data_IF_231579440778
#
_entry.id   IF_231579440778
#
_cell.length_a   1.000
_cell.length_b   1.000
_cell.length_c   1.000
_cell.angle_alpha   90.00
_cell.angle_beta   90.00
_cell.angle_gamma   90.00
#
_symmetry.space_group_name_H-M   'P 1'
#
loop_
_entity.id
_entity.type
_entity.pdbx_description
1 polymer ?
#
# COMPACT_ATOMS: atom_id res chain seq x y z
N UNK A 1 6.17 6.69 6.10
CA UNK A 1 7.51 7.23 6.01
C UNK A 1 7.42 7.97 4.26
N UNK A 2 8.77 8.65 4.26
CA UNK A 2 8.19 9.35 3.35
C UNK A 2 9.66 9.25 2.54
N UNK A 3 9.44 8.97 0.99
CA UNK A 3 10.66 8.78 0.01
C UNK A 3 10.52 10.15 -1.19
N UNK A 4 11.37 10.63 -1.45
CA UNK A 4 11.62 11.29 -2.59
C UNK A 4 11.66 11.06 -3.72
N UNK A 5 11.22 11.29 -4.50
CA UNK A 5 11.15 10.80 -5.79
C UNK A 5 12.22 11.22 -6.77
N UNK A 6 12.32 11.15 -8.27
CA UNK A 6 13.59 11.72 -8.77
C UNK A 6 13.18 12.76 -9.51
N UNK A 7 12.19 13.17 -9.46
CA UNK A 7 11.40 14.99 -9.76
C UNK A 7 12.02 15.67 -8.00
N UNK A 8 12.89 15.33 -6.84
CA UNK A 8 12.35 16.07 -5.67
C UNK A 8 11.22 15.99 -4.86
N UNK A 9 9.73 15.19 -5.69
CA UNK A 9 8.79 15.35 -4.25
C UNK A 9 8.53 14.63 -3.53
N UNK A 10 8.10 14.89 -2.64
CA UNK A 10 8.00 14.00 -1.39
C UNK A 10 6.58 13.37 -1.56
N UNK A 11 6.56 12.30 -1.78
CA UNK A 11 5.69 11.14 -1.66
C UNK A 11 5.64 10.36 -0.25
N UNK A 12 4.31 10.30 0.13
CA UNK A 12 4.11 9.73 1.49
C UNK A 12 3.82 8.31 0.77
N UNK A 13 4.54 7.49 1.48
CA UNK A 13 4.32 5.85 1.62
C UNK A 13 3.25 5.82 2.10
N UNK A 14 2.30 5.11 1.28
CA UNK A 14 1.16 4.54 2.11
C UNK A 14 1.35 3.56 3.14
N UNK A 15 0.89 3.76 4.54
CA UNK A 15 0.99 2.75 6.08
C UNK A 15 0.59 1.26 5.57
N UNK A 16 -0.34 1.18 4.49
CA UNK A 16 -1.45 0.15 3.99
C UNK A 16 -0.20 -1.03 4.15
N UNK A 17 -0.66 -2.44 4.50
CA UNK A 17 0.37 -3.67 4.62
C UNK A 17 0.34 -4.19 3.47
N UNK A 18 0.70 -4.95 3.05
CA UNK A 18 0.64 -6.44 2.09
C UNK A 18 -0.50 -6.50 1.76
N UNK A 19 -1.78 -7.46 2.66
CA UNK A 19 -2.58 -7.51 2.07
C UNK A 19 -3.84 -6.47 1.64
N UNK A 20 -3.90 -5.17 2.15
CA UNK A 20 -4.70 -4.20 1.73
C UNK A 20 -4.39 -3.82 0.14
N UNK A 21 -2.66 -4.16 -0.07
CA UNK A 21 -2.44 -3.50 -1.59
C UNK A 21 -3.29 -5.19 -2.74
N UNK A 22 -3.40 -6.05 -2.01
CA UNK A 22 -3.59 -7.30 -2.78
C UNK A 22 -5.05 -7.01 -2.91
N UNK A 23 -5.84 -6.74 -1.67
CA UNK A 23 -7.58 -6.56 -1.97
C UNK A 23 -7.86 -5.51 -2.94
N UNK A 24 -6.94 -4.25 -2.83
CA UNK A 24 -7.13 -3.23 -3.66
C UNK A 24 -7.22 -4.13 -5.16
N UNK A 25 -5.72 -4.61 -5.38
CA UNK A 25 -5.86 -5.41 -6.59
C UNK A 25 -6.65 -5.95 -7.42
N UNK A 26 -7.57 -6.71 -6.25
CA UNK A 26 -8.40 -7.69 -6.28
C UNK A 26 -9.65 -7.19 -6.83
N UNK A 27 -10.04 -6.18 -6.05
CA UNK A 27 -11.25 -5.36 -6.48
C UNK A 27 -11.02 -4.88 -7.31
N UNK A 28 -10.43 -4.39 -7.72
CA UNK A 28 -9.86 -2.66 -8.76
C UNK A 28 -9.40 -3.32 -10.00
N UNK A 29 -8.58 -4.48 -10.01
CA UNK A 29 -7.83 -4.94 -11.28
C UNK A 29 -8.48 -6.11 -11.97
N UNK A 30 -8.35 -7.06 -10.91
CA UNK A 30 -8.51 -8.46 -11.49
C UNK A 30 -10.15 -8.97 -11.48
N UNK A 31 -10.71 -8.76 -10.25
CA UNK A 31 -12.17 -8.81 -10.06
C UNK A 31 -12.39 -10.80 -9.88
N UNK A 32 -13.47 -11.29 -10.88
CA UNK A 32 -13.86 -12.54 -10.94
C UNK A 32 -12.73 -13.12 -12.71
N UNK A 33 -12.04 -11.94 -13.39
CA UNK A 33 -11.23 -12.46 -14.19
C UNK A 33 -10.14 -13.38 -14.18
N UNK A 34 -10.40 -14.78 -14.85
CA UNK A 34 -9.57 -15.20 -14.61
C UNK A 34 -8.00 -15.34 -15.24
N UNK A 35 -8.27 -14.25 -16.78
CA UNK A 35 -6.90 -13.84 -17.79
C UNK A 35 -6.17 -12.66 -16.68
N UNK A 36 -6.63 -12.01 -15.89
CA UNK A 36 -6.06 -10.85 -15.36
C UNK A 36 -5.43 -11.44 -14.04
N UNK A 37 -5.82 -12.55 -13.27
CA UNK A 37 -5.59 -13.24 -12.10
C UNK A 37 -4.18 -14.17 -12.50
N UNK A 38 -4.21 -14.84 -13.88
CA UNK A 38 -3.30 -15.77 -14.39
C UNK A 38 -1.86 -14.11 -14.52
N UNK A 39 -2.27 -13.96 -15.70
CA UNK A 39 -1.29 -12.73 -15.54
C UNK A 39 -0.75 -11.49 -14.38
N UNK A 40 -1.67 -11.95 -13.31
CA UNK A 40 -0.69 -10.96 -12.03
C UNK A 40 -0.23 -12.53 -11.01
N UNK A 41 -0.54 -13.79 -11.38
CA UNK A 41 0.31 -15.03 -11.06
C UNK A 41 1.70 -15.02 -11.45
N UNK A 42 1.84 -14.48 -13.22
CA UNK A 42 3.12 -14.42 -13.52
C UNK A 42 3.57 -13.53 -13.55
N UNK A 43 3.23 -12.12 -12.94
CA UNK A 43 3.75 -10.62 -12.62
C UNK A 43 4.53 -11.21 -11.29
N UNK A 44 3.69 -11.82 -10.29
CA UNK A 44 4.21 -12.17 -8.64
C UNK A 44 5.49 -12.93 -8.97
N UNK A 45 5.62 -14.17 -9.79
CA UNK A 45 6.59 -15.36 -10.00
C UNK A 45 7.64 -14.13 -10.15
N UNK A 46 7.57 -13.37 -11.06
CA UNK A 46 8.99 -12.59 -11.89
C UNK A 46 9.16 -11.90 -10.71
N UNK A 47 8.37 -11.35 -10.31
CA UNK A 47 8.81 -9.60 -9.63
C UNK A 47 9.33 -9.95 -7.78
N UNK A 48 8.18 -11.00 -7.35
CA UNK A 48 8.20 -10.77 -5.93
C UNK A 48 9.22 -12.40 -5.97
N UNK A 49 9.01 -13.49 -6.68
CA UNK A 49 9.49 -14.54 -6.43
C UNK A 49 11.32 -14.43 -7.27
N UNK A 50 11.52 -13.92 -8.14
CA UNK A 50 12.45 -13.79 -9.29
C UNK A 50 12.26 -14.26 -10.01
N UNK A 51 11.66 -15.48 -10.69
CA UNK A 51 11.46 -16.47 -11.42
C UNK A 51 12.47 -15.89 -12.40
N UNK A 52 12.87 -17.25 -13.46
CA UNK A 52 13.47 -17.38 -14.83
C UNK A 52 11.85 -17.16 -15.34
N UNK A 53 12.32 -16.32 -17.03
CA UNK A 53 10.80 -16.33 -17.67
C UNK A 53 10.88 -17.36 -18.46
N UNK A 54 11.94 -18.00 -18.98
CA UNK A 54 11.64 -19.60 -19.28
C UNK A 54 10.99 -20.38 -18.47
N UNK A 55 11.28 -20.77 -16.94
CA UNK A 55 10.56 -21.28 -16.07
C UNK A 55 9.07 -20.64 -15.85
N UNK A 56 8.82 -20.02 -15.80
CA UNK A 56 7.17 -19.49 -15.82
C UNK A 56 6.68 -20.04 -17.36
N UNK A 57 7.20 -19.71 -18.47
CA UNK A 57 7.59 -20.90 -19.50
C UNK A 57 6.63 -21.83 -19.43
N UNK A 58 7.23 -22.64 -19.03
CA UNK A 58 7.50 -23.91 -18.78
C UNK A 58 5.86 -24.11 -18.33
N UNK A 59 6.07 -23.46 -16.82
CA UNK A 59 4.60 -23.83 -16.02
C UNK A 59 3.63 -23.32 -16.78
N UNK A 60 3.60 -22.49 -17.52
CA UNK A 60 2.01 -21.85 -17.85
C UNK A 60 2.19 -22.25 -19.04
N UNK A 61 2.69 -22.68 -20.02
CA UNK A 61 2.86 -24.01 -21.15
C UNK A 61 2.96 -22.75 -22.33
N UNK A 62 3.51 -21.48 -22.15
CA UNK A 62 4.08 -20.29 -22.92
C UNK A 62 5.77 -19.85 -23.71
N UNK A 63 5.47 -20.05 -24.58
CA UNK A 63 6.70 -19.32 -24.96
C UNK A 63 7.35 -18.41 -24.27
N UNK A 64 8.91 -17.54 -23.75
CA UNK A 64 9.12 -16.96 -23.43
C UNK A 64 8.76 -15.80 -23.84
N UNK A 65 8.99 -15.17 -25.27
CA UNK A 65 8.18 -13.90 -25.88
C UNK A 65 6.65 -13.77 -25.70
N UNK A 66 5.81 -14.91 -25.14
CA UNK A 66 4.56 -14.85 -24.25
C UNK A 66 4.86 -14.36 -23.16
N UNK A 67 5.72 -14.71 -22.27
CA UNK A 67 5.52 -14.25 -21.37
C UNK A 67 6.14 -12.96 -21.05
N UNK A 68 6.86 -13.02 -21.73
CA UNK A 68 7.17 -10.52 -21.87
C UNK A 68 6.19 -10.04 -21.94
N UNK A 69 5.50 -10.67 -23.09
CA UNK A 69 4.87 -9.38 -23.45
C UNK A 69 3.53 -9.79 -22.46
N UNK A 70 2.76 -10.45 -21.67
CA UNK A 70 2.18 -10.85 -20.69
C UNK A 70 2.70 -9.99 -19.86
N UNK A 71 3.93 -9.82 -19.39
CA UNK A 71 4.50 -8.75 -18.44
C UNK A 71 4.45 -7.59 -18.53
N UNK A 72 4.55 -7.31 -20.11
CA UNK A 72 4.45 -5.86 -19.97
C UNK A 72 3.23 -5.05 -20.31
N UNK A 73 1.76 -6.33 -20.93
CA UNK A 73 1.07 -5.97 -20.69
C UNK A 73 0.40 -5.50 -19.32
N UNK A 74 0.39 -6.78 -18.49
CA UNK A 74 0.08 -6.08 -16.99
C UNK A 74 0.47 -5.40 -16.22
N UNK A 75 2.11 -4.78 -16.78
CA UNK A 75 2.37 -3.73 -15.78
C UNK A 75 1.85 -2.82 -16.52
N UNK A 76 1.49 -2.62 -17.60
CA UNK A 76 0.79 -1.35 -18.55
C UNK A 76 -0.88 -1.01 -17.94
N UNK A 77 -1.08 -1.98 -17.91
CA UNK A 77 -2.73 -2.39 -17.43
C UNK A 77 -2.93 -1.92 -16.01
N UNK A 78 -1.89 -2.59 -14.93
CA UNK A 78 -2.04 -1.27 -13.35
C UNK A 78 -1.72 -0.23 -13.46
N UNK A 79 -0.49 0.16 -14.18
CA UNK A 79 -0.35 1.42 -14.36
C UNK A 79 -1.59 2.29 -15.20
N UNK A 80 -2.16 1.84 -16.21
CA UNK A 80 -3.43 2.70 -16.03
C UNK A 80 -4.74 2.72 -15.12
N UNK A 81 -4.88 1.27 -14.50
CA UNK A 81 -5.73 1.24 -13.75
C UNK A 81 -5.72 2.12 -12.26
N UNK A 82 -4.30 2.10 -11.76
CA UNK A 82 -3.42 2.90 -10.73
C UNK A 82 -3.26 4.03 -11.22
N UNK A 83 -3.19 4.62 -11.93
CA UNK A 83 -2.53 6.31 -12.31
C UNK A 83 -3.46 7.41 -12.38
N UNK A 84 -4.95 6.92 -12.38
CA UNK A 84 -5.90 7.52 -12.25
C UNK A 84 -6.68 8.06 -11.02
N UNK A 85 -6.26 7.97 -9.87
CA UNK A 85 -6.58 8.45 -8.36
C UNK A 85 -5.87 8.06 -7.16
N UNK A 86 -5.30 9.35 -6.71
CA UNK A 86 -4.84 9.35 -5.14
C UNK A 86 -6.33 8.30 -4.22
N UNK A 87 -7.59 8.69 -4.31
CA UNK A 87 -8.63 8.32 -3.93
C UNK A 87 -9.13 7.09 -2.75
N UNK A 88 -8.44 6.15 -3.63
CA UNK A 88 -8.05 4.45 -3.87
C UNK A 88 -7.34 4.31 -2.06
N UNK A 89 -6.12 5.13 -1.98
CA UNK A 89 -5.45 4.99 -1.05
C UNK A 89 -5.30 5.44 0.02
N UNK A 90 -7.12 5.63 0.43
CA UNK A 90 -7.63 6.28 1.66
C UNK A 90 -6.67 6.50 2.60
N UNK A 91 -5.66 7.62 2.14
CA UNK A 91 -4.89 8.10 3.52
C UNK A 91 -5.46 8.31 4.67
N UNK A 92 -6.61 7.93 5.21
CA UNK A 92 -7.33 8.39 6.59
C UNK A 92 -5.93 9.56 6.92
N UNK A 93 -6.54 10.36 6.79
CA UNK A 93 -5.11 11.40 7.58
C UNK A 93 -5.33 11.36 9.05
N UNK A 94 -3.78 10.73 9.57
CA UNK A 94 -3.99 10.33 10.70
C UNK A 94 -3.99 12.01 11.76
N UNK A 95 -4.97 12.68 11.42
CA UNK A 95 -4.85 14.40 12.14
C UNK A 95 -6.26 13.84 13.06
N UNK A 96 -6.37 13.11 14.29
CA UNK A 96 -6.81 13.43 15.44
C UNK A 96 -6.49 12.39 16.31
N UNK A 97 -4.96 11.88 16.52
CA UNK A 97 -4.99 11.26 17.90
C UNK A 97 -3.95 11.81 18.31
N UNK A 98 -3.66 13.03 18.63
CA UNK A 98 -2.59 13.99 19.67
C UNK A 98 -2.36 14.97 19.70
N UNK A 99 -2.84 16.04 20.15
CA UNK A 99 -2.46 17.24 21.26
C UNK A 99 -2.19 16.64 22.22
N UNK A 100 -1.10 16.56 23.11
CA UNK A 100 -1.18 16.40 24.55
C UNK A 100 -0.16 17.86 24.95
N UNK A 101 -0.82 18.61 25.25
CA UNK A 101 -0.50 19.95 25.53
C UNK A 101 -1.38 21.21 25.56
N UNK A 102 -2.23 21.43 26.57
CA UNK A 102 -2.68 22.55 27.54
C UNK A 102 -3.31 22.00 28.45
N UNK A 103 -3.05 22.90 30.04
CA UNK A 103 -2.18 23.39 30.28
C UNK A 103 -2.13 23.13 32.01
N UNK A 104 -0.82 22.97 32.14
CA UNK A 104 -0.26 23.32 33.25
C UNK A 104 0.19 25.23 33.66
N UNK A 105 -0.70 25.98 35.05
CA UNK A 105 0.25 26.39 35.54
C UNK A 105 0.01 25.81 37.36
N UNK A 106 1.25 25.29 38.37
CA UNK A 106 1.72 25.48 39.10
C UNK A 106 1.12 26.11 39.66
N UNK A 107 0.28 26.21 40.67
CA UNK A 107 0.52 26.83 42.58
C UNK A 107 -1.01 26.38 43.00
N UNK A 108 -1.11 25.98 44.35
CA UNK A 108 0.23 25.85 45.52
C UNK A 108 -0.93 25.60 46.84
N UNK A 109 -0.49 24.56 47.56
CA UNK A 109 -0.52 23.61 48.67
C UNK A 109 -2.00 23.26 49.32
N UNK A 110 -1.82 22.34 49.38
CA UNK A 110 -2.37 21.93 51.00
C UNK A 110 -2.75 22.49 52.32
N UNK A 111 -3.94 22.11 52.62
CA UNK A 111 -4.32 21.91 54.13
C UNK A 111 -5.81 21.71 53.89
N UNK A 112 -6.48 21.11 53.65
CA UNK A 112 -6.63 19.97 55.47
C UNK A 112 -7.56 20.29 56.24
N UNK A 113 -8.78 19.55 56.00
CA UNK A 113 -9.86 19.55 56.66
C UNK A 113 -9.44 18.86 58.39
N UNK A 114 -9.69 19.76 59.57
CA UNK A 114 -10.21 19.74 60.60
C UNK A 114 -10.49 20.42 61.86
N UNK A 115 -11.83 20.28 61.99
CA UNK A 115 -12.57 20.51 63.08
C UNK A 115 -12.66 19.31 64.01
N UNK A 116 -12.47 19.46 65.12
CA UNK A 116 -13.89 19.32 66.26
C UNK A 116 -13.67 20.68 67.22
N UNK A 117 -14.65 21.07 67.91
CA UNK A 117 -14.92 21.49 69.21
C UNK A 117 -15.20 20.22 69.95
#
# INVERSE_FOLDING_TARGET
MTVVNEEGEKIMLPRVGPEHFWKMIQEHYAGDNAIRWKALAILALRENAGWPQETIGQVFGHPRGHVSRILAKVKQELRETFACSPEWLCLDDPEEAANPAESLPRRISDKGFSNPG
#
